data_IF_401861698018
#
_entry.id   IF_401861698018
#
_cell.length_a   1.000
_cell.length_b   1.000
_cell.length_c   1.000
_cell.angle_alpha   90.00
_cell.angle_beta   90.00
_cell.angle_gamma   90.00
#
_symmetry.space_group_name_H-M   'P 1'
#
loop_
_entity.id
_entity.type
_entity.pdbx_description
1 polymer ?
#
# COMPACT_ATOMS: atom_id res chain seq x y z
N UNK A 1 9.25 -7.26 37.81
CA UNK A 1 8.45 -5.70 38.00
C UNK A 1 8.83 -5.47 36.63
N UNK A 2 10.04 -4.85 36.42
CA UNK A 2 10.85 -4.18 35.26
C UNK A 2 9.64 -4.65 34.13
N UNK A 3 10.31 -5.61 33.60
CA UNK A 3 8.81 -5.93 32.01
C UNK A 3 7.33 -5.95 32.51
N UNK A 4 6.92 -6.02 33.82
CA UNK A 4 5.72 -5.84 33.24
C UNK A 4 5.03 -4.41 33.03
N UNK A 5 6.45 -3.55 33.67
CA UNK A 5 5.76 -2.07 33.86
C UNK A 5 6.04 -1.46 32.60
N UNK A 6 7.59 -2.12 31.64
CA UNK A 6 7.49 -1.69 30.30
C UNK A 6 6.38 -2.11 29.63
N UNK A 7 5.89 -3.59 29.40
CA UNK A 7 4.95 -4.03 28.76
C UNK A 7 3.44 -3.14 29.06
N UNK A 8 2.96 -2.46 29.96
CA UNK A 8 2.36 -1.96 30.36
C UNK A 8 2.09 -0.21 29.42
N UNK A 9 3.67 0.46 29.67
CA UNK A 9 3.59 1.80 29.37
C UNK A 9 3.81 1.40 27.50
N UNK A 10 4.15 1.03 26.84
CA UNK A 10 4.26 -0.07 25.81
C UNK A 10 2.15 0.26 25.06
N UNK A 11 1.83 -0.71 26.32
CA UNK A 11 0.78 -1.03 25.79
C UNK A 11 -0.45 0.46 25.99
N UNK A 12 -0.20 1.38 26.64
CA UNK A 12 -0.82 2.62 26.54
C UNK A 12 -0.52 3.36 25.82
N UNK A 13 0.80 3.36 25.04
CA UNK A 13 1.41 4.28 24.49
C UNK A 13 1.02 3.82 22.73
N UNK A 14 0.92 2.60 22.41
CA UNK A 14 0.78 2.22 21.03
C UNK A 14 -0.47 1.53 20.98
N UNK A 15 -1.71 2.09 20.19
CA UNK A 15 -2.98 1.63 19.87
C UNK A 15 -2.67 0.20 19.10
N UNK A 16 -3.34 -0.75 19.76
CA UNK A 16 -3.51 -2.24 18.83
C UNK A 16 -5.15 -2.06 18.13
N UNK A 17 -4.65 -3.45 17.30
CA UNK A 17 -6.31 -4.08 16.71
C UNK A 17 -6.61 -2.77 15.90
N UNK A 18 -8.28 -2.33 16.03
CA UNK A 18 -8.65 -1.31 15.03
C UNK A 18 -8.39 0.00 15.83
N UNK A 19 -8.37 0.00 16.89
CA UNK A 19 -7.86 0.94 18.12
C UNK A 19 -6.74 2.32 17.24
N UNK A 20 -6.66 3.73 17.10
CA UNK A 20 -6.01 4.62 16.83
C UNK A 20 -5.82 5.47 17.64
N UNK A 21 -5.24 6.61 17.43
CA UNK A 21 -4.90 7.31 19.06
C UNK A 21 -6.35 8.37 19.30
N UNK A 22 -6.08 8.98 19.78
CA UNK A 22 -7.17 10.15 20.45
C UNK A 22 -6.97 11.31 19.65
N UNK A 23 -5.89 11.49 19.23
CA UNK A 23 -5.70 12.89 18.95
C UNK A 23 -4.09 12.91 17.92
N UNK A 24 -3.73 13.44 17.07
CA UNK A 24 -3.07 13.36 16.26
C UNK A 24 -1.26 13.47 16.90
N UNK A 25 -0.41 12.69 17.00
CA UNK A 25 0.70 12.85 17.84
C UNK A 25 2.26 12.98 16.77
N UNK A 26 1.86 12.53 15.48
CA UNK A 26 3.04 13.00 14.57
C UNK A 26 2.64 14.47 14.08
N UNK A 27 4.14 14.98 13.48
CA UNK A 27 4.33 15.89 12.87
C UNK A 27 3.72 15.91 11.14
N UNK A 28 3.08 16.69 11.13
CA UNK A 28 2.24 16.91 9.72
C UNK A 28 3.58 16.90 8.55
N UNK A 29 4.21 18.03 8.90
CA UNK A 29 5.38 18.42 7.78
C UNK A 29 6.96 17.42 7.79
N UNK A 30 6.90 16.93 9.12
CA UNK A 30 7.63 16.05 9.43
C UNK A 30 7.71 14.57 8.12
N UNK A 31 6.03 14.60 8.64
CA UNK A 31 5.19 13.01 7.61
C UNK A 31 5.43 13.35 6.39
N UNK A 32 5.00 14.26 5.71
CA UNK A 32 5.13 14.99 4.45
C UNK A 32 6.06 14.84 3.53
N UNK A 33 7.19 15.50 4.67
CA UNK A 33 8.81 15.27 3.55
C UNK A 33 9.35 13.75 3.62
N UNK A 34 9.28 13.15 4.88
CA UNK A 34 9.65 12.08 4.87
C UNK A 34 9.01 10.96 3.54
N UNK A 35 7.44 11.47 3.38
CA UNK A 35 6.94 10.60 2.45
C UNK A 35 7.45 10.85 0.78
N UNK A 36 7.78 11.86 0.87
CA UNK A 36 8.35 12.68 -0.67
C UNK A 36 9.49 12.53 -0.49
N UNK A 37 10.54 12.15 0.50
CA UNK A 37 11.97 11.99 0.07
C UNK A 37 11.89 10.23 -0.12
N UNK A 38 10.47 9.45 0.31
CA UNK A 38 10.74 8.47 -0.42
C UNK A 38 10.18 7.97 -1.97
N UNK A 39 9.13 9.39 -1.84
CA UNK A 39 8.51 8.87 -3.38
C UNK A 39 9.63 9.35 -3.75
N UNK A 40 10.41 10.44 -4.15
CA UNK A 40 11.49 11.01 -5.04
C UNK A 40 12.61 10.07 -4.97
N UNK A 41 13.15 9.15 -4.52
CA UNK A 41 14.39 8.16 -4.12
C UNK A 41 13.81 7.01 -5.04
N UNK A 42 12.37 6.97 -5.21
CA UNK A 42 12.29 5.50 -5.85
C UNK A 42 12.16 6.43 -7.63
N UNK A 43 11.50 7.44 -7.11
CA UNK A 43 11.74 8.17 -8.80
C UNK A 43 12.55 8.02 -9.76
N UNK A 44 14.15 8.65 -8.81
CA UNK A 44 15.40 8.25 -9.02
C UNK A 44 16.20 6.64 -9.57
N UNK A 45 15.70 5.63 -8.73
CA UNK A 45 15.80 4.67 -8.95
C UNK A 45 15.54 4.05 -10.14
N UNK A 46 13.85 4.09 -10.49
CA UNK A 46 13.29 3.59 -11.01
C UNK A 46 12.87 4.49 -12.31
N UNK A 47 13.26 5.26 -13.26
CA UNK A 47 12.83 6.23 -13.65
C UNK A 47 11.99 6.03 -14.66
N UNK A 48 10.77 7.08 -14.86
CA UNK A 48 9.88 6.23 -15.83
C UNK A 48 8.33 5.60 -15.13
N UNK A 49 8.78 4.77 -14.22
CA UNK A 49 7.86 4.26 -13.30
C UNK A 49 6.89 4.89 -12.71
N UNK A 50 6.99 6.00 -11.89
CA UNK A 50 5.80 7.02 -11.56
C UNK A 50 6.33 8.56 -11.67
N UNK A 51 5.36 9.48 -11.46
CA UNK A 51 6.11 10.56 -12.02
C UNK A 51 6.96 11.41 -11.00
N UNK A 52 8.02 12.13 -11.19
CA UNK A 52 8.63 13.02 -10.64
C UNK A 52 8.10 14.27 -10.80
N UNK A 53 7.57 14.47 -11.24
CA UNK A 53 7.06 15.83 -10.58
C UNK A 53 6.11 16.03 -9.81
N UNK A 54 5.60 15.04 -9.15
CA UNK A 54 4.94 14.80 -8.16
C UNK A 54 5.17 15.26 -6.88
N UNK A 55 4.95 16.07 -6.14
CA UNK A 55 5.55 16.73 -4.76
C UNK A 55 4.05 16.33 -4.10
N UNK A 56 4.84 15.57 -2.63
CA UNK A 56 3.62 15.40 -1.61
C UNK A 56 3.90 16.22 -0.69
N UNK A 57 2.32 16.69 -0.64
CA UNK A 57 2.53 18.05 0.77
C UNK A 57 1.64 17.46 1.46
N UNK A 58 0.80 18.21 2.52
CA UNK A 58 -0.49 17.96 3.06
C UNK A 58 -1.35 18.10 1.94
N UNK A 59 -1.61 18.94 1.01
CA UNK A 59 -2.66 19.05 0.33
C UNK A 59 -2.73 17.97 -1.03
N UNK A 60 -1.91 16.95 -1.32
CA UNK A 60 -2.00 16.31 -2.58
C UNK A 60 -2.18 15.26 -1.13
N UNK A 61 -1.61 14.79 -0.07
CA UNK A 61 -2.29 13.94 1.31
C UNK A 61 -3.59 13.82 0.97
N UNK A 62 -4.15 15.11 1.56
CA UNK A 62 -5.90 15.01 1.81
C UNK A 62 -6.69 14.73 0.44
N UNK A 63 -6.00 14.83 -1.04
CA UNK A 63 -6.57 14.84 -2.28
C UNK A 63 -6.33 13.15 -2.17
N UNK A 64 -5.38 12.69 -1.85
CA UNK A 64 -4.95 11.27 -2.34
C UNK A 64 -5.98 10.52 -1.13
N UNK A 65 -6.40 10.89 0.15
CA UNK A 65 -6.69 10.01 0.99
C UNK A 65 -8.15 10.33 0.78
N UNK A 66 -9.06 11.49 0.44
CA UNK A 66 -10.30 11.77 -0.25
C UNK A 66 -10.90 10.42 -1.16
N UNK A 67 -9.67 10.47 -2.43
CA UNK A 67 -9.96 9.43 -3.25
C UNK A 67 -10.34 8.38 -2.56
N UNK A 68 -9.76 7.26 -1.89
CA UNK A 68 -9.59 6.41 -1.32
C UNK A 68 -10.58 5.85 0.10
N UNK A 69 -11.53 7.19 -0.07
CA UNK A 69 -12.50 7.01 1.31
C UNK A 69 -11.93 6.80 2.41
N UNK A 70 -10.76 7.73 2.66
CA UNK A 70 -10.15 7.64 4.72
C UNK A 70 -10.63 9.15 4.98
N UNK A 71 -10.71 9.41 5.90
CA UNK A 71 -11.00 10.71 6.42
C UNK A 71 -9.02 11.24 6.76
N UNK A 72 -9.02 12.65 6.76
CA UNK A 72 -7.98 13.11 7.35
C UNK A 72 -7.20 12.61 8.66
N UNK A 73 -8.50 12.61 9.85
CA UNK A 73 -8.10 12.92 11.01
C UNK A 73 -7.83 11.20 11.28
N UNK A 74 -8.86 10.40 10.74
CA UNK A 74 -8.22 8.84 10.56
C UNK A 74 -6.76 8.84 10.13
N UNK A 75 -6.53 9.10 9.26
CA UNK A 75 -5.26 8.65 8.55
C UNK A 75 -4.10 9.05 9.68
N UNK A 76 -4.03 10.57 10.16
CA UNK A 76 -2.91 10.64 10.39
C UNK A 76 -3.22 10.29 12.16
N UNK A 77 -4.40 9.74 13.00
CA UNK A 77 -4.39 9.25 14.36
C UNK A 77 -4.01 8.17 14.11
N UNK A 78 -3.92 6.79 12.96
CA UNK A 78 -3.45 5.88 12.68
C UNK A 78 -2.18 5.64 12.45
N UNK A 79 -1.52 6.47 13.19
CA UNK A 79 0.40 6.68 13.09
C UNK A 79 0.62 7.15 14.83
N UNK A 80 1.21 6.48 15.49
CA UNK A 80 1.74 5.11 15.23
C UNK A 80 0.94 4.52 15.64
N UNK A 81 0.84 3.05 15.21
CA UNK A 81 -0.17 2.11 15.97
C UNK A 81 0.05 0.87 15.42
N UNK A 82 -0.19 -0.33 16.08
CA UNK A 82 0.51 -1.97 15.85
C UNK A 82 -0.39 -2.35 14.53
N UNK A 83 -1.85 -2.69 14.96
CA UNK A 83 -2.58 -3.39 13.98
C UNK A 83 -3.09 -4.38 14.80
N UNK A 84 -4.02 -4.91 14.10
CA UNK A 84 -3.96 -6.80 14.37
C UNK A 84 -4.03 -7.59 13.57
N UNK A 85 -4.24 -8.74 13.74
CA UNK A 85 -4.25 -10.15 13.28
C UNK A 85 -2.47 -10.49 13.21
N UNK A 86 -1.34 -10.49 12.11
CA UNK A 86 -0.54 -10.86 12.65
C UNK A 86 0.46 -9.73 12.71
N UNK A 87 0.11 -8.71 12.94
CA UNK A 87 0.93 -7.68 13.41
C UNK A 87 1.13 -7.84 15.14
N UNK A 88 2.67 -7.60 15.55
CA UNK A 88 2.98 -7.74 17.08
C UNK A 88 4.24 -7.10 17.11
N UNK A 89 4.06 -6.76 18.48
CA UNK A 89 5.85 -6.41 19.18
C UNK A 89 6.26 -7.40 20.16
N UNK A 90 7.24 -7.38 19.75
CA UNK A 90 8.20 -8.64 20.60
C UNK A 90 9.34 -7.86 21.00
N UNK A 91 9.30 -8.33 22.47
CA UNK A 91 11.42 -8.33 23.01
C UNK A 91 11.39 -9.48 23.54
N UNK A 92 13.06 -9.25 23.79
CA UNK A 92 13.66 -10.99 24.15
C UNK A 92 15.39 -10.38 24.56
N UNK A 93 15.66 -11.39 24.63
CA UNK A 93 17.15 -11.33 25.20
C UNK A 93 17.73 -12.40 24.20
N UNK A 94 19.31 -12.02 23.50
CA UNK A 94 20.15 -12.89 23.01
C UNK A 94 21.03 -13.66 24.31
N UNK A 95 21.28 -14.65 23.74
CA UNK A 95 22.45 -15.71 24.48
C UNK A 95 23.71 -15.01 24.96
N UNK A 96 24.02 -13.76 24.76
CA UNK A 96 24.76 -12.97 24.55
C UNK A 96 24.18 -11.34 25.70
N UNK A 97 23.09 -11.86 26.23
CA UNK A 97 22.61 -10.60 27.13
C UNK A 97 21.98 -9.47 26.62
N UNK A 98 22.05 -9.46 25.38
CA UNK A 98 21.54 -8.18 24.48
C UNK A 98 20.11 -8.15 24.09
N UNK A 99 19.54 -6.97 24.73
CA UNK A 99 18.32 -7.30 24.64
C UNK A 99 17.63 -6.81 22.94
N UNK A 100 17.06 -6.95 22.52
CA UNK A 100 16.11 -6.82 21.89
C UNK A 100 14.57 -6.95 21.26
N UNK A 101 14.14 -5.93 20.31
CA UNK A 101 12.74 -6.02 20.14
C UNK A 101 12.04 -6.04 18.38
N UNK A 102 11.35 -6.30 18.32
CA UNK A 102 11.11 -6.73 17.19
C UNK A 102 9.27 -6.02 16.96
N UNK A 103 9.04 -5.17 15.92
CA UNK A 103 7.81 -4.31 15.35
C UNK A 103 7.46 -5.67 13.96
N UNK A 104 6.60 -5.97 14.08
CA UNK A 104 5.76 -6.02 12.72
C UNK A 104 4.41 -5.52 12.50
N UNK A 105 4.05 -4.29 11.47
CA UNK A 105 3.47 -3.77 11.60
C UNK A 105 3.30 -3.34 9.83
N UNK A 106 2.39 -2.61 9.48
CA UNK A 106 2.07 -2.11 8.59
C UNK A 106 1.48 -0.58 7.78
N UNK A 107 0.61 -0.52 7.22
CA UNK A 107 0.38 0.50 6.47
C UNK A 107 -0.94 0.98 6.84
N UNK A 108 -1.77 -0.12 7.96
CA UNK A 108 -3.24 0.13 8.99
C UNK A 108 -4.24 0.18 7.43
N UNK A 109 -5.28 0.28 7.58
CA UNK A 109 -6.51 0.47 6.70
C UNK A 109 -6.02 1.19 5.20
N UNK A 110 -4.84 1.52 5.52
CA UNK A 110 -4.75 2.29 4.04
C UNK A 110 -4.25 1.41 3.06
N UNK A 111 -3.37 0.27 3.06
CA UNK A 111 -2.67 -0.31 1.73
C UNK A 111 -4.37 -1.15 1.41
N UNK A 112 -5.52 -1.48 2.41
CA UNK A 112 -6.45 -2.22 1.94
C UNK A 112 -7.52 -1.01 1.15
N UNK A 113 -7.27 -0.09 1.56
CA UNK A 113 -8.16 1.35 0.91
C UNK A 113 -7.87 1.22 -0.96
N UNK A 114 -6.28 1.41 -0.59
CA UNK A 114 -5.73 1.80 -2.05
C UNK A 114 -6.23 0.52 -2.88
N UNK A 115 -5.64 -0.64 -2.48
CA UNK A 115 -5.79 -1.79 -3.22
C UNK A 115 -7.43 -1.87 -3.88
N UNK A 116 -8.39 -1.93 -2.93
CA UNK A 116 -10.09 -1.72 -3.28
C UNK A 116 -9.90 -0.80 -4.14
N UNK A 117 -9.57 0.58 -4.15
CA UNK A 117 -9.85 1.71 -5.07
C UNK A 117 -9.44 1.31 -6.47
N UNK A 118 -8.11 0.41 -6.71
CA UNK A 118 -7.58 0.09 -8.06
C UNK A 118 -8.25 -1.30 -8.52
N UNK A 119 -8.56 -1.80 -7.67
CA UNK A 119 -9.06 -3.51 -7.72
C UNK A 119 -10.28 -3.04 -9.02
N UNK A 120 -11.18 -2.18 -7.93
CA UNK A 120 -12.44 -1.83 -8.84
C UNK A 120 -11.93 -0.83 -9.97
N UNK A 121 -10.99 0.09 -10.19
CA UNK A 121 -10.41 1.03 -11.15
C UNK A 121 -10.08 -0.25 -12.15
N UNK A 122 -9.93 -0.97 -12.32
CA UNK A 122 -9.16 -2.20 -12.79
C UNK A 122 -10.01 -2.72 -13.54
N UNK A 123 -11.68 -3.13 -12.89
CA UNK A 123 -12.54 -3.96 -13.29
C UNK A 123 -13.07 -3.20 -14.21
N UNK A 124 -13.64 -1.67 -13.82
CA UNK A 124 -14.16 -0.30 -14.63
C UNK A 124 -13.50 -0.48 -16.04
N UNK A 125 -12.10 -0.19 -15.89
CA UNK A 125 -11.64 0.07 -17.04
C UNK A 125 -11.69 -0.96 -18.48
N UNK A 126 -11.19 -2.53 -17.55
CA UNK A 126 -11.51 -3.43 -18.72
C UNK A 126 -12.78 -3.75 -19.04
N UNK A 127 -14.19 -3.82 -18.16
CA UNK A 127 -15.45 -3.74 -18.57
C UNK A 127 -15.91 -2.21 -19.94
N UNK A 128 -15.09 -1.39 -19.53
CA UNK A 128 -15.54 -0.50 -20.74
C UNK A 128 -15.02 -0.52 -22.09
N UNK A 129 -13.55 -1.38 -21.82
CA UNK A 129 -12.73 -2.08 -23.44
C UNK A 129 -13.67 -2.96 -23.84
N UNK A 130 -13.71 -4.05 -22.84
CA UNK A 130 -14.68 -5.33 -23.38
C UNK A 130 -16.00 -4.68 -24.26
N UNK A 131 -16.61 -3.39 -23.43
CA UNK A 131 -17.97 -3.03 -24.49
C UNK A 131 -17.70 -2.45 -25.63
N UNK A 132 -16.43 -1.61 -25.91
CA UNK A 132 -16.26 -0.78 -27.00
C UNK A 132 -15.96 -1.96 -27.84
N UNK A 133 -15.08 -3.35 -27.82
CA UNK A 133 -14.77 -4.50 -28.34
C UNK A 133 -15.99 -5.17 -28.99
N UNK A 134 -17.12 -5.30 -28.04
CA UNK A 134 -17.99 -6.14 -28.48
C UNK A 134 -18.63 -5.48 -29.04
N UNK A 135 -19.21 -3.66 -29.27
CA UNK A 135 -19.65 -2.92 -30.27
C UNK A 135 -18.68 -3.19 -31.72
N UNK A 136 -17.48 -3.29 -31.87
CA UNK A 136 -16.32 -3.82 -33.05
C UNK A 136 -16.75 -4.73 -33.20
N UNK A 137 -17.10 -5.69 -32.94
CA UNK A 137 -17.65 -7.26 -32.98
C UNK A 137 -19.03 -7.16 -33.90
N UNK A 138 -20.18 -6.27 -33.66
CA UNK A 138 -21.04 -6.07 -34.11
C UNK A 138 -21.59 -5.35 -35.17
N UNK A 139 -20.09 -4.49 -35.73
CA UNK A 139 -20.54 -3.58 -36.41
C UNK A 139 -19.61 -4.72 -37.58
N UNK A 140 -18.50 -5.49 -37.34
CA UNK A 140 -17.75 -6.19 -38.31
C UNK A 140 -18.65 -7.18 -38.73
N UNK A 141 -19.63 -7.84 -38.12
CA UNK A 141 -20.39 -8.85 -38.40
C UNK A 141 -21.51 -8.48 -39.64
N UNK A 142 -22.28 -6.83 -39.15
CA UNK A 142 -23.02 -6.81 -39.36
C UNK A 142 -22.82 -6.14 -41.13
N UNK A 143 -20.69 -5.56 -41.25
CA UNK A 143 -20.64 -5.22 -42.86
C UNK A 143 -20.62 -5.98 -43.10
N UNK A 144 -19.90 -7.53 -42.63
CA UNK A 144 -19.23 -8.61 -43.59
C UNK A 144 -20.28 -9.67 -43.71
N UNK A 145 -21.37 -9.26 -43.54
CA UNK A 145 -22.31 -10.28 -43.84
C UNK A 145 -23.66 -10.59 -44.28
N UNK A 146 -24.10 -10.74 -45.32
CA UNK A 146 -24.81 -9.91 -45.79
C UNK A 146 -26.42 -10.59 -45.51
N UNK A 147 -26.57 -11.92 -44.83
CA UNK A 147 -27.20 -12.58 -44.62
C UNK A 147 -28.00 -11.90 -42.98
N UNK A 148 -29.02 -11.36 -42.55
CA UNK A 148 -29.28 -10.73 -41.13
C UNK A 148 -29.43 -12.19 -40.41
N UNK A 149 -30.34 -12.84 -41.34
CA UNK A 149 -30.74 -14.66 -40.31
C UNK A 149 -29.76 -14.98 -39.78
N UNK A 150 -28.39 -14.99 -39.76
CA UNK A 150 -26.89 -14.86 -39.24
C UNK A 150 -26.37 -14.70 -37.97
N UNK A 151 -26.76 -13.38 -38.15
CA UNK A 151 -26.06 -11.87 -37.58
C UNK A 151 -25.73 -12.60 -36.05
N UNK A 152 -27.29 -13.12 -35.61
CA UNK A 152 -27.27 -13.17 -33.95
C UNK A 152 -26.03 -14.64 -33.34
N UNK A 153 -26.21 -15.52 -33.89
CA UNK A 153 -25.35 -16.57 -34.07
C UNK A 153 -23.72 -16.21 -34.08
N UNK A 154 -23.62 -15.35 -35.37
CA UNK A 154 -22.07 -14.97 -35.44
C UNK A 154 -21.48 -13.67 -34.54
N UNK A 155 -22.37 -13.04 -34.16
CA UNK A 155 -22.03 -12.22 -32.59
C UNK A 155 -22.29 -13.11 -31.71
N UNK A 156 -23.08 -14.06 -31.20
CA UNK A 156 -22.94 -14.37 -30.36
C UNK A 156 -21.11 -15.19 -30.08
N UNK A 157 -21.29 -16.01 -31.16
CA UNK A 157 -20.09 -16.86 -31.21
C UNK A 157 -18.46 -16.04 -31.13
N UNK A 158 -18.51 -14.68 -32.30
CA UNK A 158 -17.00 -13.81 -31.76
C UNK A 158 -17.10 -13.13 -30.45
N UNK A 159 -17.97 -12.57 -29.94
CA UNK A 159 -18.21 -12.11 -28.42
C UNK A 159 -17.77 -13.27 -27.65
N UNK A 160 -18.24 -14.55 -27.75
CA UNK A 160 -17.70 -15.71 -26.97
C UNK A 160 -16.33 -16.10 -26.74
N UNK A 161 -15.75 -16.41 -28.40
CA UNK A 161 -14.15 -16.10 -28.27
C UNK A 161 -13.58 -14.84 -28.14
N UNK A 162 -13.90 -13.42 -28.09
CA UNK A 162 -13.32 -12.57 -27.66
C UNK A 162 -12.96 -12.48 -26.17
N UNK A 163 -14.34 -12.87 -25.39
CA UNK A 163 -13.75 -13.07 -23.75
C UNK A 163 -12.91 -14.33 -23.42
N UNK A 164 -12.71 -15.49 -24.24
CA UNK A 164 -11.64 -16.60 -24.25
C UNK A 164 -10.45 -15.84 -24.52
N UNK A 165 -10.13 -15.46 -25.49
CA UNK A 165 -8.63 -15.18 -25.87
C UNK A 165 -8.59 -14.02 -25.27
N UNK A 166 -8.94 -12.57 -24.75
CA UNK A 166 -8.70 -11.58 -24.26
C UNK A 166 -9.10 -11.17 -22.71
N UNK A 167 -9.89 -11.52 -22.02
CA UNK A 167 -10.42 -11.14 -21.13
C UNK A 167 -10.41 -12.39 -19.86
N UNK A 168 -9.21 -12.93 -19.85
CA UNK A 168 -8.89 -13.75 -18.28
C UNK A 168 -8.61 -13.24 -17.34
N UNK A 169 -8.13 -11.85 -17.64
CA UNK A 169 -8.44 -11.07 -15.33
C UNK A 169 -8.42 -9.72 -15.68
N UNK A 170 -8.97 -9.28 -15.19
CA UNK A 170 -8.79 -7.54 -14.98
C UNK A 170 -7.43 -7.03 -14.70
N UNK A 171 -6.85 -6.08 -14.98
CA UNK A 171 -5.85 -5.37 -15.30
C UNK A 171 -5.37 -3.67 -15.31
N UNK A 172 -4.52 -3.54 -14.80
CA UNK A 172 -3.90 -1.69 -15.10
C UNK A 172 -3.20 -1.37 -16.02
N UNK A 173 -3.84 -0.71 -16.54
CA UNK A 173 -2.55 -0.24 -17.79
C UNK A 173 -2.36 0.98 -18.25
N UNK A 174 -1.42 1.90 -18.67
CA UNK A 174 -0.87 3.27 -19.01
C UNK A 174 -0.94 4.36 -17.76
N UNK A 175 -1.91 4.98 -18.25
CA UNK A 175 -1.75 6.14 -16.65
C UNK A 175 -2.45 5.47 -15.37
N UNK A 176 -3.35 4.45 -15.20
CA UNK A 176 -4.26 3.53 -14.19
C UNK A 176 -2.81 2.91 -13.46
N UNK A 177 -1.89 2.14 -14.45
CA UNK A 177 -0.99 1.55 -13.65
C UNK A 177 0.52 2.28 -12.84
N UNK A 178 0.59 3.52 -13.70
CA UNK A 178 1.31 4.90 -13.13
C UNK A 178 0.61 5.02 -11.64
N UNK A 179 -0.94 5.17 -12.14
CA UNK A 179 -1.20 6.10 -10.65
C UNK A 179 -0.72 5.12 -9.13
N UNK A 180 -1.73 3.56 -9.65
CA UNK A 180 -1.18 2.41 -8.81
C UNK A 180 0.11 2.21 -7.88
N UNK A 181 1.11 2.59 -9.39
CA UNK A 181 2.57 2.49 -8.47
C UNK A 181 2.90 3.33 -7.77
N UNK A 182 2.70 5.07 -8.41
CA UNK A 182 2.63 5.72 -7.28
C UNK A 182 1.74 5.76 -5.55
N UNK A 183 0.81 5.29 -5.62
CA UNK A 183 0.05 5.06 -4.43
C UNK A 183 0.65 3.89 -3.70
N UNK A 184 0.82 2.85 -4.32
CA UNK A 184 1.76 1.44 -3.51
C UNK A 184 2.79 2.14 -3.04
N UNK A 185 3.86 3.50 -3.35
CA UNK A 185 4.69 3.79 -3.01
C UNK A 185 4.29 4.87 -1.62
N UNK A 186 3.23 5.46 -1.82
CA UNK A 186 3.03 6.16 -0.44
C UNK A 186 2.71 5.45 0.34
N UNK A 187 2.06 4.44 0.18
CA UNK A 187 1.27 2.81 0.92
C UNK A 187 2.50 2.32 1.89
N UNK A 188 3.72 1.93 0.85
CA UNK A 188 5.09 1.48 1.69
C UNK A 188 5.27 2.60 2.56
N UNK A 189 5.70 4.05 1.83
CA UNK A 189 6.47 4.70 2.69
C UNK A 189 5.42 5.17 4.49
N UNK A 190 4.23 4.99 4.09
CA UNK A 190 3.49 5.20 5.15
C UNK A 190 3.63 4.38 6.10
N UNK A 191 3.91 2.54 5.74
CA UNK A 191 4.45 2.04 6.67
C UNK A 191 5.44 1.87 7.07
N UNK A 192 6.40 2.20 6.44
CA UNK A 192 7.86 2.47 7.17
C UNK A 192 7.80 3.68 8.18
N UNK A 193 7.34 4.83 7.69
CA UNK A 193 7.05 5.85 8.68
C UNK A 193 6.05 5.57 9.91
N UNK A 194 5.10 4.43 9.99
CA UNK A 194 4.42 3.79 11.15
C UNK A 194 5.86 3.14 11.82
N UNK A 195 6.25 2.14 11.30
CA UNK A 195 7.49 1.80 12.18
C UNK A 195 8.51 2.70 12.78
N UNK A 196 8.83 3.25 12.18
CA UNK A 196 9.45 4.35 12.83
C UNK A 196 9.27 5.23 13.99
N UNK A 197 8.09 5.79 13.95
CA UNK A 197 7.39 6.02 14.92
C UNK A 197 7.33 5.36 16.33
N UNK A 198 6.75 3.97 16.10
CA UNK A 198 6.77 3.09 17.02
C UNK A 198 8.12 2.90 17.33
N UNK A 199 9.37 2.63 16.42
CA UNK A 199 10.42 2.86 17.03
C UNK A 199 11.29 3.84 18.27
N UNK A 200 10.70 4.76 17.52
CA UNK A 200 10.98 6.22 18.88
C UNK A 200 10.30 6.58 19.86
N UNK A 201 8.66 5.62 19.83
CA UNK A 201 8.47 5.71 21.33
C UNK A 201 8.64 4.78 21.90
N UNK A 202 8.79 2.96 21.74
CA UNK A 202 10.00 2.69 22.62
C UNK A 202 10.63 2.74 23.00
N UNK A 203 11.34 3.32 21.96
CA UNK A 203 12.78 3.88 21.93
C UNK A 203 12.99 5.14 23.59
N UNK A 204 12.04 6.35 23.10
CA UNK A 204 12.00 7.10 24.29
C UNK A 204 11.66 6.18 25.81
N UNK A 205 10.34 5.39 25.62
CA UNK A 205 10.18 4.47 27.19
C UNK A 205 11.44 4.09 27.58
N UNK A 206 12.22 3.37 26.81
CA UNK A 206 13.28 2.84 27.12
C UNK A 206 14.76 3.46 27.88
N UNK A 207 14.85 4.36 27.03
CA UNK A 207 15.83 5.74 27.61
C UNK A 207 15.27 6.56 29.02
N UNK A 208 14.14 7.04 28.84
CA UNK A 208 13.59 7.37 29.72
C UNK A 208 13.16 6.55 31.45
N UNK A 209 12.86 5.77 31.39
CA UNK A 209 12.47 4.56 32.12
C UNK A 209 13.22 3.41 32.73
N UNK A 210 13.92 3.82 31.54
CA UNK A 210 14.93 2.29 31.93
C UNK A 210 16.40 2.20 31.60
N UNK A 211 16.75 3.22 31.17
CA UNK A 211 17.88 3.72 30.93
C UNK A 211 18.88 3.30 29.84
N UNK A 212 17.91 2.80 29.03
CA UNK A 212 18.35 1.62 28.03
C UNK A 212 18.19 2.90 26.30
N UNK A 213 19.81 2.66 25.81
CA UNK A 213 19.48 3.28 24.57
C UNK A 213 19.25 2.31 23.31
N UNK A 214 18.93 2.64 22.48
CA UNK A 214 19.07 1.44 20.87
C UNK A 214 20.61 1.72 20.63
N UNK A 215 20.94 0.60 20.23
CA UNK A 215 22.27 0.71 19.87
C UNK A 215 22.51 0.33 17.89
N UNK A 216 21.32 -0.28 17.61
CA UNK A 216 21.32 -0.47 16.13
C UNK A 216 19.89 -0.91 15.74
N UNK A 217 19.70 -0.36 15.08
CA UNK A 217 18.32 -0.83 14.15
C UNK A 217 17.89 -1.29 12.82
N UNK A 218 17.77 -1.79 12.48
CA UNK A 218 17.07 -3.35 11.30
C UNK A 218 16.00 -2.83 10.91
N UNK A 219 15.23 -2.38 9.37
CA UNK A 219 14.42 -2.13 8.79
C UNK A 219 14.35 -3.22 7.58
N UNK A 220 13.05 -3.98 7.67
CA UNK A 220 13.01 -5.13 6.31
C UNK A 220 11.55 -4.94 5.82
N UNK A 221 11.29 -5.17 4.63
CA UNK A 221 9.62 -5.09 4.19
C UNK A 221 9.72 -6.19 3.43
N UNK A 222 8.58 -7.49 3.75
CA UNK A 222 8.62 -8.37 3.20
C UNK A 222 7.37 -8.61 2.13
N UNK A 223 6.20 -6.93 1.96
CA UNK A 223 5.38 -6.92 1.13
C UNK A 223 5.64 -5.98 0.04
N UNK A 224 5.59 -6.54 -1.23
CA UNK A 224 6.31 -5.28 -1.70
C UNK A 224 6.15 -5.25 -3.74
N UNK A 225 6.38 -4.85 -4.41
CA UNK A 225 6.99 -4.69 -5.74
C UNK A 225 8.14 -4.30 -5.58
N UNK A 226 9.46 -5.02 -5.75
CA UNK A 226 10.71 -5.07 -6.75
C UNK A 226 11.06 -5.25 -7.91
N UNK A 227 11.26 -3.62 -8.18
CA UNK A 227 11.51 -3.16 -9.93
C UNK A 227 12.90 -3.69 -9.93
N UNK A 228 13.52 -3.78 -9.28
CA UNK A 228 15.11 -4.15 -9.46
C UNK A 228 15.52 -5.31 -10.57
N UNK A 229 16.10 -5.19 -11.62
CA UNK A 229 15.89 -6.34 -12.47
C UNK A 229 14.64 -6.72 -13.41
N UNK A 230 14.49 -7.57 -13.05
CA UNK A 230 12.84 -7.81 -13.61
C UNK A 230 11.52 -7.40 -12.09
N UNK A 231 10.57 -6.80 -12.44
CA UNK A 231 9.50 -6.57 -11.82
C UNK A 231 8.67 -7.53 -11.21
N UNK A 232 9.15 -7.95 -9.87
CA UNK A 232 8.56 -8.38 -9.03
C UNK A 232 7.54 -8.73 -7.86
N UNK A 233 6.60 -9.22 -7.56
CA UNK A 233 6.03 -8.88 -5.97
C UNK A 233 6.32 -9.98 -5.07
N UNK A 234 6.48 -9.52 -4.29
CA UNK A 234 7.48 -9.92 -3.10
C UNK A 234 5.91 -10.65 -2.20
N UNK A 235 5.62 -11.72 -1.76
CA UNK A 235 4.66 -11.70 -0.26
C UNK A 235 5.79 -12.61 0.14
N UNK A 236 5.66 -12.36 2.04
CA UNK A 236 6.22 -12.30 3.00
C UNK A 236 8.02 -13.45 2.84
N UNK A 237 8.49 -12.53 1.75
CA UNK A 237 9.94 -12.98 1.62
C UNK A 237 10.80 -11.54 1.43
N UNK A 238 11.52 -11.37 2.39
CA UNK A 238 12.26 -10.16 2.12
C UNK A 238 13.84 -10.38 0.90
N UNK A 239 14.55 -9.31 0.85
CA UNK A 239 15.70 -9.53 0.00
C UNK A 239 17.36 -9.86 1.31
N UNK A 240 17.34 -10.90 0.76
CA UNK A 240 18.37 -10.78 0.94
C UNK A 240 19.55 -10.08 0.32
#
# INVERSE_FOLDING_TARGET
ERYAEFERMVGESIPTGFHINDREIIDRQEFCAFINEQYQQVCKDFPGMINPETIIDDKFISAFIKRIGITVESFYRALPSLGGGNHFLEYGETEDGRGFFTAHCGSRNLGVRVCNYWVRKAKSSCSAIAEEDFQNVVEKVKAGCPDRTQWQRMILEAKQRLREEEYLSDYLGGANLRGYLSDMVITQAYARFNHIMIHRLVGGILQEHFGIGIENEIFTTHNYIDFRDNPMIRKGAIRA
#
